data_IF_824184436147
#
_entry.id   IF_824184436147
#
_cell.length_a   1.000
_cell.length_b   1.000
_cell.length_c   1.000
_cell.angle_alpha   90.00
_cell.angle_beta   90.00
_cell.angle_gamma   90.00
#
_symmetry.space_group_name_H-M   'P 1'
#
loop_
_entity.id
_entity.type
_entity.pdbx_description
1 polymer ?
#
# COMPACT_ATOMS: atom_id res chain seq x y z
N UNK A 1 6.58 -22.75 2.46
CA UNK A 1 6.31 -21.39 3.02
C UNK A 1 5.33 -21.80 4.43
N UNK A 2 5.28 -21.43 5.47
CA UNK A 2 4.67 -22.12 6.87
C UNK A 2 2.98 -21.53 6.50
N UNK A 3 2.15 -22.24 6.43
CA UNK A 3 0.54 -22.28 6.36
C UNK A 3 -0.05 -21.35 7.33
N UNK A 4 0.54 -21.75 8.40
CA UNK A 4 0.38 -20.94 9.70
C UNK A 4 0.75 -19.20 10.23
N UNK A 5 1.06 -18.69 8.76
CA UNK A 5 1.75 -17.65 9.10
C UNK A 5 0.60 -16.55 9.12
N UNK A 6 0.08 -15.32 9.78
CA UNK A 6 -0.97 -14.50 9.38
C UNK A 6 -0.64 -13.21 8.70
N UNK A 7 0.28 -13.17 7.90
CA UNK A 7 0.80 -12.65 6.12
C UNK A 7 1.73 -13.74 5.85
N UNK A 8 1.09 -13.69 4.67
CA UNK A 8 1.75 -14.50 3.56
C UNK A 8 1.87 -13.79 2.07
N UNK A 9 2.34 -14.35 1.46
CA UNK A 9 2.79 -14.30 -0.19
C UNK A 9 3.18 -14.82 -0.81
N UNK A 10 2.22 -14.78 -2.13
CA UNK A 10 2.72 -16.13 -3.26
C UNK A 10 3.08 -14.96 -4.46
N UNK A 11 3.98 -15.53 -5.22
CA UNK A 11 4.39 -14.75 -6.49
C UNK A 11 3.83 -15.20 -7.66
N UNK A 12 3.13 -14.27 -8.74
CA UNK A 12 3.07 -14.16 -9.96
C UNK A 12 3.92 -13.69 -11.11
N UNK A 13 4.43 -14.31 -11.66
CA UNK A 13 5.47 -13.60 -12.24
C UNK A 13 6.74 -12.46 -11.32
N UNK A 14 6.55 -11.43 -12.07
CA UNK A 14 7.11 -10.37 -10.98
C UNK A 14 5.81 -9.60 -10.44
N UNK A 15 4.81 -10.52 -9.58
CA UNK A 15 4.00 -10.01 -9.03
C UNK A 15 4.07 -10.48 -7.65
N UNK A 16 4.42 -9.81 -6.65
CA UNK A 16 4.10 -10.39 -5.42
C UNK A 16 2.89 -10.01 -4.36
N UNK A 17 2.29 -10.98 -4.19
CA UNK A 17 0.61 -10.53 -3.55
C UNK A 17 0.45 -11.09 -2.04
N UNK A 18 0.79 -10.57 -1.37
CA UNK A 18 0.69 -10.27 -0.23
C UNK A 18 -0.85 -10.24 0.47
N UNK A 19 -0.96 -11.12 1.30
CA UNK A 19 -1.73 -11.60 1.69
C UNK A 19 -1.68 -11.29 3.37
N UNK A 20 -3.15 -10.52 4.05
CA UNK A 20 -3.77 -10.88 5.22
C UNK A 20 -4.25 -12.13 5.42
N UNK A 21 -3.73 -13.30 6.29
CA UNK A 21 -4.42 -14.07 6.33
C UNK A 21 -4.54 -14.82 8.09
N UNK A 22 -5.61 -13.99 8.22
CA UNK A 22 -6.50 -14.35 9.46
C UNK A 22 -7.76 -14.56 9.18
N UNK A 23 -8.18 -15.35 7.89
CA UNK A 23 -10.09 -15.09 7.96
C UNK A 23 -10.82 -15.49 8.54
N UNK A 24 -10.77 -16.35 9.67
CA UNK A 24 -10.83 -16.78 10.91
C UNK A 24 -11.88 -15.46 11.53
N UNK A 25 -10.68 -14.73 11.71
CA UNK A 25 -10.65 -12.95 12.68
C UNK A 25 -11.06 -12.14 11.63
N UNK A 26 -11.37 -12.06 10.78
CA UNK A 26 -12.03 -11.08 9.23
C UNK A 26 -10.48 -10.28 9.36
N UNK A 27 -9.36 -10.97 9.70
CA UNK A 27 -7.99 -10.40 9.34
C UNK A 27 -7.62 -9.50 10.21
N UNK A 28 -8.54 -9.49 11.27
CA UNK A 28 -8.57 -8.17 12.51
C UNK A 28 -7.14 -8.11 12.63
N UNK A 29 -6.54 -6.94 12.63
CA UNK A 29 -5.02 -6.55 13.57
C UNK A 29 -4.27 -6.92 14.23
N UNK A 30 -3.48 -7.24 14.70
CA UNK A 30 -2.37 -7.43 15.72
C UNK A 30 -0.88 -7.80 15.22
N UNK A 31 -0.40 -8.01 16.29
CA UNK A 31 1.31 -7.70 16.56
C UNK A 31 1.76 -9.02 15.57
N UNK A 32 1.51 -9.71 15.19
CA UNK A 32 1.68 -10.62 14.48
C UNK A 32 1.66 -10.45 12.25
N UNK A 33 0.33 -9.56 12.21
CA UNK A 33 -0.08 -9.16 10.93
C UNK A 33 0.86 -7.57 10.96
N UNK A 34 1.30 -7.06 11.53
CA UNK A 34 2.26 -5.85 11.70
C UNK A 34 3.71 -6.28 11.33
N UNK A 35 4.08 -7.17 12.00
CA UNK A 35 5.48 -7.53 12.14
C UNK A 35 5.79 -8.06 10.61
N UNK A 36 4.47 -9.36 10.34
CA UNK A 36 4.83 -10.16 9.30
C UNK A 36 4.57 -9.13 8.05
N UNK A 37 3.62 -7.98 7.77
CA UNK A 37 3.77 -7.03 6.87
C UNK A 37 5.20 -6.20 6.70
N UNK A 38 5.61 -5.89 7.73
CA UNK A 38 6.63 -5.14 8.07
C UNK A 38 7.94 -6.19 7.44
N UNK A 39 8.11 -7.59 8.07
CA UNK A 39 9.21 -8.65 7.19
C UNK A 39 9.19 -8.99 5.37
N UNK A 40 8.12 -8.92 5.28
CA UNK A 40 7.30 -9.05 3.69
C UNK A 40 7.67 -8.14 2.98
N UNK A 41 7.35 -6.93 3.16
CA UNK A 41 7.24 -5.43 2.43
C UNK A 41 8.48 -5.09 2.24
N UNK A 42 9.62 -5.27 3.30
CA UNK A 42 11.19 -5.38 2.99
C UNK A 42 11.65 -6.30 2.44
N UNK A 43 11.21 -7.61 2.73
CA UNK A 43 11.99 -8.77 1.33
C UNK A 43 11.32 -8.38 -0.13
N UNK A 44 10.16 -7.99 -0.30
CA UNK A 44 9.59 -7.37 -1.82
C UNK A 44 10.38 -6.47 -2.06
N UNK A 45 10.42 -5.32 -1.49
CA UNK A 45 10.81 -4.21 -1.70
C UNK A 45 12.78 -4.40 -2.13
N UNK A 46 13.29 -5.52 -1.62
CA UNK A 46 14.80 -5.97 -2.08
C UNK A 46 14.77 -6.79 -2.89
N UNK A 47 13.89 -7.50 -2.99
CA UNK A 47 13.92 -8.36 -4.02
C UNK A 47 13.80 -8.46 -5.95
N UNK A 48 15.27 -8.48 -6.53
CA UNK A 48 15.07 -8.36 -8.01
C UNK A 48 14.19 -9.20 -8.70
N UNK A 49 13.27 -10.15 -8.14
CA UNK A 49 12.71 -10.67 -8.81
C UNK A 49 10.97 -10.39 -8.96
N UNK A 50 10.51 -8.97 -7.92
CA UNK A 50 9.50 -8.54 -7.50
C UNK A 50 9.58 -7.18 -8.23
N UNK A 51 8.49 -6.56 -9.54
CA UNK A 51 8.09 -5.78 -9.93
C UNK A 51 7.21 -4.25 -9.40
N UNK A 52 5.83 -5.06 -8.76
CA UNK A 52 4.78 -4.87 -8.03
C UNK A 52 4.28 -5.71 -7.42
N UNK A 53 3.90 -4.96 -6.25
CA UNK A 53 3.02 -6.00 -4.71
C UNK A 53 1.88 -5.17 -4.51
N UNK A 54 0.70 -6.63 -4.67
CA UNK A 54 -0.65 -6.66 -4.76
C UNK A 54 -0.74 -6.71 -2.56
N UNK A 55 -1.87 -5.61 -1.77
CA UNK A 55 -1.67 -6.70 -0.78
C UNK A 55 -3.06 -6.91 -0.50
N UNK A 56 -3.66 -7.47 -0.51
CA UNK A 56 -5.09 -8.63 0.04
C UNK A 56 -5.50 -8.99 1.18
N UNK A 57 -6.80 -9.29 1.39
CA UNK A 57 -6.88 -10.02 2.59
C UNK A 57 -7.76 -11.53 2.21
N UNK A 58 -7.38 -12.37 2.46
CA UNK A 58 -8.02 -14.20 2.58
C UNK A 58 -8.88 -13.98 3.01
N UNK A 59 -10.39 -14.88 2.04
CA UNK A 59 -11.44 -15.16 3.09
C UNK A 59 -12.15 -13.56 2.33
N UNK A 60 -13.30 -13.12 3.22
CA UNK A 60 -14.56 -12.11 2.95
C UNK A 60 -14.12 -10.98 3.60
N UNK A 61 -13.17 -10.93 3.94
CA UNK A 61 -12.67 -9.49 4.47
C UNK A 61 -11.16 -8.94 3.91
N UNK A 62 -10.45 -8.08 3.67
CA UNK A 62 -9.80 -6.78 3.76
C UNK A 62 -8.81 -7.13 5.25
N UNK A 63 -9.59 -6.18 6.16
CA UNK A 63 -9.46 -6.56 7.14
C UNK A 63 -9.91 -5.48 8.43
N UNK A 64 -10.84 -6.30 9.49
CA UNK A 64 -12.03 -5.58 9.93
C UNK A 64 -11.63 -4.33 11.32
N UNK A 65 -10.11 -4.10 11.02
CA UNK A 65 -9.93 -3.25 12.41
C UNK A 65 -8.80 -4.03 13.22
N UNK A 66 -8.69 -3.49 14.13
CA UNK A 66 -7.99 -4.10 15.51
C UNK A 66 -8.29 -5.53 15.93
N UNK A 67 -7.57 -5.81 16.27
CA UNK A 67 -8.38 -7.15 17.36
C UNK A 67 -8.63 -6.81 18.76
N UNK A 68 -9.70 -6.96 19.33
CA UNK A 68 -10.25 -6.37 20.04
C UNK A 68 -10.29 -7.78 21.48
N UNK A 69 -9.59 -8.78 20.95
CA UNK A 69 -9.76 -9.60 22.30
C UNK A 69 -9.09 -8.93 23.51
N UNK A 70 -8.34 -7.84 23.97
CA UNK A 70 -7.85 -7.53 24.92
C UNK A 70 -8.58 -6.66 25.49
N UNK A 71 -10.23 -6.92 24.91
CA UNK A 71 -11.42 -6.22 25.89
C UNK A 71 -10.96 -4.49 25.94
N UNK A 72 -11.41 -3.69 26.69
CA UNK A 72 -10.96 -1.83 27.43
C UNK A 72 -9.52 -2.11 27.10
N UNK A 73 -8.45 -3.12 26.93
CA UNK A 73 -7.12 -2.81 27.28
C UNK A 73 -6.50 -2.90 26.18
N UNK A 74 -7.38 -2.98 25.49
CA UNK A 74 -7.09 -3.10 23.90
C UNK A 74 -5.73 -1.86 23.48
N UNK A 75 -5.65 -1.07 24.13
CA UNK A 75 -5.14 0.15 23.70
C UNK A 75 -4.57 0.84 24.61
N UNK A 76 -4.50 0.20 25.70
CA UNK A 76 -3.20 0.84 26.91
C UNK A 76 -1.99 0.06 27.30
N UNK A 77 -1.40 0.78 26.78
CA UNK A 77 -0.08 0.69 26.68
C UNK A 77 0.88 0.53 28.43
N UNK A 78 0.33 0.86 29.31
CA UNK A 78 0.69 0.36 30.71
C UNK A 78 0.46 -0.64 31.44
N UNK A 79 0.22 -1.70 30.00
CA UNK A 79 -0.04 -3.72 30.62
C UNK A 79 1.16 -3.99 30.33
N UNK A 80 1.38 -4.77 31.77
CA UNK A 80 2.59 -5.31 31.88
C UNK A 80 2.92 -5.83 30.62
N UNK A 81 4.01 -5.50 30.28
CA UNK A 81 4.45 -6.58 29.07
C UNK A 81 4.26 -8.22 29.03
N UNK A 82 3.78 -8.74 28.52
CA UNK A 82 4.27 -10.47 28.73
C UNK A 82 5.25 -10.63 28.56
N UNK A 83 6.14 -10.94 29.04
CA UNK A 83 8.07 -11.10 29.15
C UNK A 83 8.29 -11.83 27.73
N UNK A 84 7.61 -12.52 26.95
CA UNK A 84 7.32 -12.98 25.78
C UNK A 84 7.25 -12.26 24.55
N UNK A 85 6.48 -10.81 24.64
CA UNK A 85 6.07 -10.11 23.72
C UNK A 85 7.22 -9.13 23.62
N UNK A 86 8.10 -9.22 22.74
CA UNK A 86 9.46 -8.52 22.46
C UNK A 86 8.80 -7.24 21.17
N UNK A 87 7.88 -7.29 21.23
CA UNK A 87 7.68 -6.59 19.55
C UNK A 87 7.51 -5.11 20.39
N UNK A 88 8.29 -4.20 19.91
CA UNK A 88 8.26 -2.93 20.33
C UNK A 88 7.15 -2.00 19.58
N UNK A 89 6.65 -2.59 18.75
CA UNK A 89 5.68 -1.66 17.44
C UNK A 89 4.09 -2.10 17.40
N UNK A 90 3.43 -1.87 17.96
CA UNK A 90 2.12 -1.54 17.56
C UNK A 90 1.85 -1.47 15.91
N UNK A 91 2.91 -0.52 14.88
CA UNK A 91 2.92 -0.03 13.88
C UNK A 91 3.36 -0.49 13.23
N UNK A 92 3.01 -1.02 11.89
CA UNK A 92 4.46 -0.95 11.47
C UNK A 92 5.46 -0.41 11.28
N UNK A 93 6.94 -0.75 11.03
CA UNK A 93 7.90 0.17 10.79
C UNK A 93 8.15 0.44 9.47
N UNK A 94 8.00 -0.65 8.53
CA UNK A 94 8.13 -0.46 7.44
C UNK A 94 6.72 -0.19 6.54
N UNK A 95 6.27 0.65 5.57
CA UNK A 95 5.35 1.10 5.54
C UNK A 95 4.90 0.84 3.53
N UNK A 96 4.17 0.62 3.09
CA UNK A 96 3.54 0.32 1.21
C UNK A 96 4.26 1.45 1.03
N UNK A 97 4.32 2.62 1.47
CA UNK A 97 4.85 4.17 0.76
C UNK A 97 6.28 3.56 0.30
N UNK A 98 6.81 2.98 1.37
CA UNK A 98 8.24 3.07 1.42
C UNK A 98 8.96 1.70 1.07
N UNK A 99 7.95 0.76 0.33
CA UNK A 99 8.28 0.10 -1.08
C UNK A 99 8.72 0.68 -2.22
N UNK A 100 10.06 0.26 -2.58
CA UNK A 100 10.42 0.93 -3.76
C UNK A 100 9.79 0.60 -4.96
N UNK A 101 8.80 -0.38 -4.85
CA UNK A 101 8.23 -0.90 -6.51
C UNK A 101 6.60 0.10 -5.62
N UNK A 102 5.71 -0.15 -7.17
CA UNK A 102 4.14 0.34 -6.36
C UNK A 102 3.53 -0.76 -6.01
N UNK A 103 3.26 -0.25 -5.08
CA UNK A 103 2.12 -0.98 -4.29
C UNK A 103 0.42 -1.09 -4.47
N UNK A 104 -0.01 -1.72 -4.54
CA UNK A 104 -1.93 -1.96 -5.14
C UNK A 104 -2.25 -2.59 -3.84
N UNK A 105 -3.48 -1.90 -3.46
CA UNK A 105 -4.44 -2.44 -1.99
C UNK A 105 -5.79 -3.04 -2.96
N UNK A 106 -5.75 -4.09 -3.07
CA UNK A 106 -6.76 -4.92 -3.64
C UNK A 106 -7.69 -5.16 -2.06
N UNK A 107 -8.81 -4.45 -2.15
CA UNK A 107 -9.73 -4.30 -0.54
C UNK A 107 -11.08 -4.96 -1.29
N UNK A 108 -10.80 -6.43 -0.96
CA UNK A 108 -11.59 -7.80 -1.32
C UNK A 108 -13.12 -7.67 -0.16
N UNK A 109 -13.51 -6.57 0.80
CA UNK A 109 -14.49 -6.86 1.34
C UNK A 109 -14.34 -5.46 2.55
N UNK A 110 -14.63 -5.99 3.83
CA UNK A 110 -14.65 -5.13 5.10
C UNK A 110 -13.57 -4.75 5.21
N UNK A 111 -13.32 -3.11 5.20
CA UNK A 111 -11.91 -2.80 5.66
C UNK A 111 -12.04 -1.48 6.51
N UNK A 112 -11.90 -1.91 7.34
CA UNK A 112 -12.38 -0.97 8.84
C UNK A 112 -11.83 -0.45 9.96
N UNK A 113 -11.10 0.76 10.43
CA UNK A 113 -10.29 1.30 10.98
C UNK A 113 -8.82 0.86 10.53
N UNK A 114 -8.09 0.23 11.49
CA UNK A 114 -6.64 0.19 10.42
C UNK A 114 -6.64 -0.68 9.33
N UNK A 115 -7.68 -1.08 8.60
CA UNK A 115 -7.99 -1.55 7.58
C UNK A 115 -8.01 -0.73 6.81
N UNK A 116 -8.83 0.46 7.33
CA UNK A 116 -9.07 1.86 5.70
C UNK A 116 -8.22 2.41 6.16
N UNK A 117 -7.30 2.97 7.07
CA UNK A 117 -5.83 3.56 7.19
C UNK A 117 -4.84 3.00 6.34
N UNK A 118 -4.18 1.79 6.48
CA UNK A 118 -4.14 1.27 5.75
C UNK A 118 -3.62 1.00 4.41
N UNK A 119 -4.42 0.87 3.86
CA UNK A 119 -4.90 1.34 2.38
C UNK A 119 -4.39 2.79 1.90
N UNK A 120 -4.37 3.79 2.61
CA UNK A 120 -3.81 4.59 2.49
C UNK A 120 -2.65 5.34 1.98
N UNK A 121 -1.47 4.26 2.32
CA UNK A 121 -0.42 4.43 2.17
C UNK A 121 0.52 3.51 0.87
N UNK A 122 -0.72 2.98 0.58
CA UNK A 122 -0.19 1.96 -0.92
C UNK A 122 -0.85 3.11 -2.10
N UNK A 123 0.16 2.89 -3.68
CA UNK A 123 -0.04 3.69 -4.20
C UNK A 123 -1.10 3.94 -5.19
N UNK A 124 -1.86 2.91 -5.09
CA UNK A 124 -3.41 2.37 -5.61
C UNK A 124 -4.27 2.01 -4.98
N UNK A 125 -5.26 2.02 -5.18
CA UNK A 125 -6.99 1.30 -4.40
C UNK A 125 -7.66 0.91 -5.45
N UNK A 126 -7.70 -0.21 -5.39
CA UNK A 126 -9.23 -1.08 -6.09
C UNK A 126 -10.12 -1.40 -4.86
N UNK A 127 -11.41 -2.08 -5.31
CA UNK A 127 -12.30 -2.42 -4.47
C UNK A 127 -13.20 -3.70 -5.33
N UNK A 128 -13.57 -4.17 -4.23
CA UNK A 128 -14.43 -5.26 -4.58
C UNK A 128 -16.25 -4.82 -4.25
N UNK A 129 -17.05 -5.25 -5.26
CA UNK A 129 -18.58 -4.65 -4.76
C UNK A 129 -19.01 -4.84 -3.43
N UNK A 130 -18.75 -5.93 -2.77
CA UNK A 130 -18.97 -6.34 -1.31
C UNK A 130 -17.87 -5.16 -0.26
N UNK A 131 -16.92 -4.40 -0.79
CA UNK A 131 -16.11 -3.59 0.17
C UNK A 131 -16.79 -2.69 1.11
N UNK A 132 -16.40 -2.37 2.16
CA UNK A 132 -17.15 -1.86 3.56
C UNK A 132 -16.24 -1.05 3.99
N UNK A 133 -15.74 0.09 3.78
CA UNK A 133 -14.37 0.94 4.08
C UNK A 133 -14.81 2.17 5.13
N UNK A 134 -14.90 1.83 6.19
CA UNK A 134 -15.00 2.85 7.54
C UNK A 134 -13.69 3.28 8.60
N UNK A 135 -13.97 4.83 8.44
CA UNK A 135 -12.78 5.23 9.59
C UNK A 135 -13.39 4.91 11.43
N UNK A 136 -14.04 4.20 11.56
CA UNK A 136 -15.02 3.80 13.14
C UNK A 136 -14.03 4.29 13.91
N UNK A 137 -12.91 5.09 13.98
CA UNK A 137 -11.96 5.38 15.34
C UNK A 137 -12.53 6.06 16.46
N UNK A 138 -13.25 7.28 16.04
CA UNK A 138 -14.49 7.95 17.16
C UNK A 138 -15.35 7.08 17.78
N UNK A 139 -15.77 6.48 17.54
CA UNK A 139 -16.93 5.22 17.90
C UNK A 139 -16.81 4.55 19.16
N UNK A 140 -14.99 4.04 19.72
CA UNK A 140 -14.49 3.65 20.47
C UNK A 140 -13.83 4.85 20.98
N UNK A 141 -13.23 6.28 20.97
CA UNK A 141 -13.12 6.98 21.41
C UNK A 141 -11.27 6.89 21.14
N UNK A 142 -10.93 6.77 19.78
CA UNK A 142 -9.44 6.27 19.32
C UNK A 142 -9.83 7.36 17.92
N UNK A 143 -8.59 8.05 17.44
CA UNK A 143 -8.29 8.74 16.82
C UNK A 143 -8.05 7.81 15.72
N UNK A 144 -8.48 8.21 14.40
CA UNK A 144 -7.63 7.63 13.26
C UNK A 144 -5.98 7.88 13.30
N UNK A 145 -5.31 6.70 12.44
CA UNK A 145 -3.55 6.70 12.55
C UNK A 145 -3.11 6.73 11.21
N UNK A 146 -1.77 6.21 10.88
CA UNK A 146 -0.94 5.95 10.02
C UNK A 146 -0.88 7.31 8.60
N UNK A 147 -1.10 8.30 9.56
CA UNK A 147 -1.12 9.35 8.57
C UNK A 147 -1.87 9.51 7.81
N UNK A 148 -3.61 8.90 8.11
CA UNK A 148 -4.66 9.13 7.87
C UNK A 148 -5.28 11.25 7.41
N UNK A 149 -5.37 11.52 8.62
CA UNK A 149 -5.55 13.22 8.55
C UNK A 149 -4.83 13.51 7.89
N UNK A 150 -3.64 13.36 7.26
CA UNK A 150 -2.85 14.36 6.08
C UNK A 150 -3.33 13.60 4.59
N UNK A 151 -3.35 11.88 4.40
CA UNK A 151 -3.31 11.20 3.42
C UNK A 151 -5.12 11.56 2.43
N UNK A 152 -5.77 10.91 3.39
CA UNK A 152 -7.19 11.05 3.11
C UNK A 152 -7.92 12.78 2.78
N UNK A 153 -7.88 13.37 3.11
CA UNK A 153 -8.00 15.10 2.78
C UNK A 153 -7.25 15.20 1.16
N UNK A 154 -5.83 14.71 1.02
CA UNK A 154 -6.00 14.40 -0.44
C UNK A 154 -6.11 13.69 -1.46
N UNK A 155 -7.06 13.05 -0.83
CA UNK A 155 -7.12 11.64 -1.81
C UNK A 155 -8.99 11.97 -2.04
N UNK A 156 -9.56 12.66 -1.24
CA UNK A 156 -11.09 12.59 -1.04
C UNK A 156 -11.91 13.96 -0.98
N UNK A 157 -10.74 14.77 -0.69
CA UNK A 157 -10.55 16.57 -0.62
C UNK A 157 -11.13 16.57 1.17
N UNK A 158 -11.29 17.62 0.94
CA UNK A 158 -11.31 17.81 3.13
C UNK A 158 -12.68 17.40 3.38
N UNK A 159 -13.52 17.86 2.83
CA UNK A 159 -14.93 17.88 3.38
C UNK A 159 -15.38 16.21 4.02
N UNK A 160 -15.39 15.44 2.36
CA UNK A 160 -15.33 13.98 2.55
C UNK A 160 -14.20 13.25 3.47
N UNK A 161 -13.44 14.17 3.15
CA UNK A 161 -12.17 13.53 5.06
C UNK A 161 -12.88 13.58 6.39
N UNK A 162 -13.28 14.84 6.32
CA UNK A 162 -13.70 15.55 7.58
C UNK A 162 -15.07 14.66 7.82
N UNK A 163 -16.14 14.29 7.18
CA UNK A 163 -16.61 13.65 7.24
C UNK A 163 -16.82 12.00 7.72
N UNK A 164 -15.89 11.11 7.22
CA UNK A 164 -15.11 9.98 7.30
C UNK A 164 -14.77 10.03 8.60
N UNK A 165 -13.52 11.14 8.83
CA UNK A 165 -12.81 10.75 9.78
C UNK A 165 -13.69 11.06 11.32
N UNK A 166 -14.61 11.93 10.93
CA UNK A 166 -15.33 12.79 12.52
C UNK A 166 -16.73 11.86 12.65
N UNK A 167 -16.91 11.53 11.56
CA UNK A 167 -18.18 10.85 11.71
C UNK A 167 -18.18 8.74 11.95
N UNK A 168 -17.33 8.60 11.23
CA UNK A 168 -16.94 7.10 11.34
C UNK A 168 -17.98 6.19 10.56
N UNK A 169 -18.06 7.28 9.75
CA UNK A 169 -19.15 5.82 8.89
C UNK A 169 -18.25 4.99 8.05
N UNK A 170 -19.23 4.17 7.73
CA UNK A 170 -18.72 3.20 6.74
C UNK A 170 -19.46 3.40 5.53
N UNK A 171 -19.09 3.61 4.60
CA UNK A 171 -19.55 3.33 3.19
C UNK A 171 -19.10 2.48 2.71
N UNK A 172 -19.57 2.23 0.99
CA UNK A 172 -19.71 0.93 0.55
C UNK A 172 -18.66 1.64 -1.08
N UNK A 173 -18.42 0.37 -1.74
CA UNK A 173 -17.31 0.45 -2.78
C UNK A 173 -17.60 1.67 -3.99
N UNK A 174 -19.02 1.66 -4.25
CA UNK A 174 -19.17 3.07 -5.15
C UNK A 174 -19.52 4.28 -4.76
N UNK A 175 -19.74 4.28 -3.36
CA UNK A 175 -19.61 5.78 -2.41
C UNK A 175 -17.76 6.26 -2.51
N UNK A 176 -17.19 5.09 -2.32
CA UNK A 176 -15.50 5.32 -2.21
C UNK A 176 -15.35 5.52 -4.12
N UNK A 177 -15.45 5.08 -4.68
CA UNK A 177 -15.68 5.29 -6.17
C UNK A 177 -15.62 6.83 -6.22
N UNK A 178 -16.97 7.39 -6.27
CA UNK A 178 -17.20 8.71 -6.35
C UNK A 178 -16.83 9.42 -5.73
N UNK A 179 -15.93 9.59 -4.47
CA UNK A 179 -15.13 10.42 -3.50
C UNK A 179 -13.86 10.30 -4.10
N UNK A 180 -13.03 9.13 -5.36
CA UNK A 180 -11.64 9.20 -5.27
C UNK A 180 -10.97 8.17 -4.42
N UNK A 181 -11.76 7.33 -3.52
CA UNK A 181 -11.19 6.95 -2.46
C UNK A 181 -10.06 5.49 -3.15
N UNK A 182 -11.01 4.89 -3.86
CA UNK A 182 -10.87 3.98 -4.88
C UNK A 182 -10.77 4.02 -6.31
N UNK A 183 -9.75 3.89 -6.85
CA UNK A 183 -9.25 4.25 -8.64
C UNK A 183 -10.25 3.12 -9.30
N UNK A 184 -11.01 1.95 -9.13
CA UNK A 184 -12.12 1.07 -9.94
C UNK A 184 -12.94 0.33 -8.97
N UNK A 185 -13.44 -0.41 -8.93
CA UNK A 185 -14.62 -1.36 -8.41
C UNK A 185 -14.87 -2.37 -9.40
N UNK A 186 -14.59 -3.68 -9.06
CA UNK A 186 -14.97 -4.88 -9.41
C UNK A 186 -15.77 -5.98 -8.99
N UNK A 187 -16.44 -6.86 -9.41
CA UNK A 187 -16.63 -7.88 -8.83
C UNK A 187 -16.18 -8.96 -8.02
N UNK A 188 -16.37 -9.46 -7.04
CA UNK A 188 -15.84 -9.84 -5.98
C UNK A 188 -15.14 -10.59 -6.25
N UNK A 189 -15.17 -11.74 -7.27
CA UNK A 189 -14.93 -12.91 -7.93
C UNK A 189 -13.27 -12.39 -8.84
N UNK A 190 -13.71 -11.11 -9.47
CA UNK A 190 -12.76 -10.67 -10.13
C UNK A 190 -11.42 -9.99 -9.82
N UNK A 191 -11.71 -9.36 -9.11
CA UNK A 191 -11.35 -8.33 -8.00
C UNK A 191 -9.37 -8.52 -8.19
N UNK A 192 -9.26 -9.98 -7.78
CA UNK A 192 -7.71 -10.35 -7.88
C UNK A 192 -6.53 -10.44 -9.35
N UNK A 193 -7.64 -10.90 -10.28
CA UNK A 193 -7.39 -10.82 -11.37
C UNK A 193 -7.48 -9.53 -12.12
N UNK A 194 -7.95 -8.51 -11.68
CA UNK A 194 -8.33 -7.02 -12.25
C UNK A 194 -6.87 -6.69 -11.41
N UNK A 195 -6.49 -6.98 -10.24
CA UNK A 195 -5.05 -6.27 -9.25
C UNK A 195 -4.09 -6.74 -10.15
N UNK A 196 -4.16 -8.21 -10.54
CA UNK A 196 -2.73 -8.83 -11.25
C UNK A 196 -2.68 -8.20 -12.46
N UNK A 197 -3.86 -7.44 -13.81
CA UNK A 197 -3.98 -7.11 -14.98
C UNK A 197 -2.69 -6.02 -14.16
N UNK A 198 -3.66 -4.78 -14.06
CA UNK A 198 -3.03 -3.95 -13.41
C UNK A 198 -1.79 -3.72 -12.94
N UNK A 199 -1.57 -4.48 -12.14
CA UNK A 199 0.19 -4.72 -11.82
C UNK A 199 0.80 -5.09 -13.12
N UNK A 200 0.86 -6.16 -14.28
CA UNK A 200 1.02 -6.54 -15.25
C UNK A 200 1.31 -5.17 -16.00
N UNK A 201 0.12 -4.36 -16.18
CA UNK A 201 0.75 -3.13 -17.06
C UNK A 201 1.81 -2.11 -16.37
N UNK A 202 1.51 -2.15 -14.98
CA UNK A 202 2.90 -1.74 -14.52
C UNK A 202 4.24 -2.00 -14.25
N UNK A 203 4.24 -3.14 -14.50
CA UNK A 203 5.56 -4.21 -14.98
C UNK A 203 6.13 -4.14 -16.39
N UNK A 204 5.57 -3.68 -17.75
CA UNK A 204 5.86 -2.88 -18.63
C UNK A 204 6.43 -1.87 -18.86
N UNK A 205 6.56 -0.91 -17.49
CA UNK A 205 7.58 0.06 -17.12
C UNK A 205 8.64 -0.15 -16.96
N UNK A 206 9.57 1.07 -17.16
CA UNK A 206 11.19 0.90 -16.61
C UNK A 206 10.99 0.89 -15.19
N UNK A 207 12.01 0.32 -14.17
CA UNK A 207 11.53 -0.14 -12.82
C UNK A 207 12.48 0.88 -12.62
N UNK A 208 13.28 1.37 -12.64
CA UNK A 208 14.38 2.59 -11.84
C UNK A 208 12.78 3.87 -12.11
N UNK A 209 12.53 3.94 -13.47
CA UNK A 209 11.62 5.31 -13.67
C UNK A 209 10.46 5.12 -12.68
N UNK A 210 10.04 4.08 -12.42
CA UNK A 210 8.77 3.77 -11.78
C UNK A 210 9.18 3.79 -10.58
N UNK A 211 9.88 3.41 -10.34
CA UNK A 211 10.43 3.60 -8.14
C UNK A 211 10.92 5.07 -7.88
N UNK A 212 11.51 5.91 -9.17
CA UNK A 212 11.65 7.73 -8.88
C UNK A 212 10.65 7.92 -9.14
N UNK A 213 9.64 8.01 -10.03
CA UNK A 213 8.42 8.37 -9.90
C UNK A 213 7.64 8.05 -8.93
N UNK A 214 7.65 7.00 -8.17
CA UNK A 214 7.04 7.06 -6.90
C UNK A 214 7.30 7.83 -5.96
N UNK A 215 8.45 7.43 -5.50
CA UNK A 215 9.33 8.61 -4.19
C UNK A 215 9.33 10.17 -4.53
N UNK A 216 9.60 10.70 -5.81
CA UNK A 216 8.81 11.79 -6.64
C UNK A 216 7.13 12.12 -5.72
N UNK A 217 6.06 11.62 -6.49
CA UNK A 217 4.54 11.55 -5.56
C UNK A 217 4.80 11.21 -4.81
N UNK A 218 5.23 10.82 -3.69
CA UNK A 218 4.99 10.70 -2.23
C UNK A 218 5.88 12.18 -1.70
N UNK A 219 6.92 12.53 -2.00
CA UNK A 219 7.66 13.48 -1.38
C UNK A 219 6.51 15.00 -1.57
N UNK A 220 6.25 15.14 -2.82
CA UNK A 220 5.11 15.86 -3.65
C UNK A 220 4.03 16.31 -2.81
N UNK A 221 3.57 15.19 -1.80
CA UNK A 221 2.47 15.40 -0.47
C UNK A 221 2.55 16.80 0.61
N UNK A 222 4.50 17.01 0.48
CA UNK A 222 4.39 18.05 1.48
C UNK A 222 5.35 19.17 1.05
N UNK A 223 5.50 19.08 -0.25
CA UNK A 223 6.26 19.73 -0.60
C UNK A 223 5.87 21.02 -1.63
N UNK A 224 6.39 22.47 -1.81
CA UNK A 224 5.49 23.30 -2.84
C UNK A 224 6.09 22.89 -3.78
N UNK A 225 5.48 23.52 -5.01
CA UNK A 225 6.10 23.14 -6.40
C UNK A 225 7.47 23.43 -6.87
N UNK A 226 7.87 24.54 -6.13
CA UNK A 226 9.35 25.13 -6.53
C UNK A 226 10.12 23.75 -5.50
N UNK A 227 9.79 23.28 -4.73
CA UNK A 227 11.09 22.37 -3.71
C UNK A 227 10.62 21.49 -5.07
N UNK A 228 9.69 20.50 -4.97
CA UNK A 228 9.17 19.67 -6.19
C UNK A 228 9.73 19.70 -7.36
N UNK A 229 9.88 21.15 -8.17
CA UNK A 229 10.66 21.18 -9.33
C UNK A 229 12.01 20.96 -9.08
N UNK A 230 12.74 21.69 -7.89
CA UNK A 230 14.33 21.60 -7.79
C UNK A 230 14.41 19.89 -7.35
N UNK A 231 13.63 19.07 -6.70
CA UNK A 231 13.84 17.78 -6.68
C UNK A 231 13.98 17.19 -7.74
N UNK A 232 13.37 17.27 -8.41
CA UNK A 232 12.73 16.59 -9.79
C UNK A 232 13.62 16.53 -10.77
N UNK A 233 14.48 17.60 -11.05
CA UNK A 233 15.24 18.17 -12.02
C UNK A 233 16.50 17.04 -11.98
N UNK A 234 17.03 17.01 -10.91
CA UNK A 234 18.47 16.20 -10.70
C UNK A 234 17.42 14.66 -11.06
N UNK A 235 17.14 13.82 -10.48
CA UNK A 235 16.41 12.73 -10.74
C UNK A 235 16.09 12.70 -12.30
N UNK A 236 15.55 13.65 -13.46
CA UNK A 236 15.03 13.45 -14.11
C UNK A 236 16.69 13.68 -15.39
N UNK A 237 17.61 13.85 -15.01
CA UNK A 237 18.58 14.13 -15.82
C UNK A 237 19.54 13.13 -15.54
N UNK A 238 19.55 12.67 -14.61
CA UNK A 238 20.14 10.99 -14.02
C UNK A 238 19.27 9.96 -14.65
N UNK A 239 18.12 9.91 -14.39
CA UNK A 239 17.56 8.81 -15.35
C UNK A 239 17.88 8.56 -16.81
N UNK A 240 17.63 10.59 -17.40
CA UNK A 240 17.93 10.65 -19.02
C UNK A 240 19.41 9.71 -19.07
N UNK A 241 19.99 9.60 -18.30
CA UNK A 241 21.60 8.90 -18.87
C UNK A 241 21.87 7.73 -18.45
N UNK A 242 20.60 7.33 -18.13
CA UNK A 242 20.51 5.70 -17.51
C UNK A 242 20.45 4.58 -18.81
N UNK A 243 20.86 3.14 -18.98
CA UNK A 243 20.87 2.26 -20.08
C UNK A 243 19.19 1.86 -20.36
N UNK A 244 18.08 1.93 -19.62
CA UNK A 244 16.91 2.17 -19.63
C UNK A 244 16.27 2.91 -20.72
N UNK A 245 16.83 4.30 -19.85
CA UNK A 245 16.37 5.02 -21.25
C UNK A 245 16.75 5.27 -22.55
N UNK A 246 17.49 4.90 -22.68
CA UNK A 246 18.00 4.60 -24.36
C UNK A 246 17.52 2.76 -25.16
N UNK A 247 17.29 2.06 -24.33
CA UNK A 247 16.19 1.09 -24.38
C UNK A 247 15.16 1.61 -24.60
N UNK A 248 14.29 1.96 -24.11
CA UNK A 248 12.92 2.49 -23.76
C UNK A 248 12.89 3.54 -25.48
N UNK A 249 13.84 4.24 -25.58
CA UNK A 249 13.71 5.14 -26.88
C UNK A 249 13.43 4.17 -28.23
N UNK A 250 14.70 3.27 -28.04
CA UNK A 250 14.85 2.34 -28.80
C UNK A 250 13.77 1.20 -29.54
N UNK A 251 13.70 0.86 -28.02
CA UNK A 251 12.14 -0.23 -28.40
C UNK A 251 10.30 0.33 -28.89
N UNK A 252 10.42 1.69 -28.72
CA UNK A 252 9.63 2.35 -29.05
C UNK A 252 9.44 2.55 -30.51
N UNK A 253 10.95 2.84 -31.13
CA UNK A 253 11.35 3.46 -32.26
C UNK A 253 10.96 1.58 -33.29
N UNK A 254 11.16 0.55 -32.64
CA UNK A 254 11.91 -0.40 -33.25
C UNK A 254 10.06 -1.41 -32.99
N UNK A 255 9.25 -0.65 -32.63
CA UNK A 255 7.89 -1.42 -31.99
C UNK A 255 8.23 -2.61 -31.46
N UNK A 256 9.02 -3.03 -30.65
CA UNK A 256 9.29 -4.08 -29.89
C UNK A 256 8.89 -3.85 -28.35
N UNK A 257 8.23 -5.00 -27.97
CA UNK A 257 8.55 -4.39 -26.04
C UNK A 257 9.95 -4.42 -25.23
N UNK A 258 10.28 -3.16 -24.58
CA UNK A 258 11.14 -3.63 -24.25
C UNK A 258 11.94 -4.27 -23.33
N UNK A 259 13.30 -4.10 -22.91
CA UNK A 259 14.07 -5.49 -22.45
C UNK A 259 14.71 -4.38 -21.31
N UNK A 260 14.18 -4.15 -20.06
CA UNK A 260 14.74 -3.47 -19.07
C UNK A 260 15.97 -3.86 -18.73
N UNK A 261 16.51 -3.42 -18.23
CA UNK A 261 17.78 -3.69 -17.46
C UNK A 261 18.41 -3.40 -16.18
N UNK A 262 17.76 -2.32 -15.61
CA UNK A 262 17.95 -1.96 -14.15
C UNK A 262 17.13 -2.20 -12.65
N UNK A 263 17.37 -2.39 -11.89
CA UNK A 263 16.84 -2.76 -10.57
C UNK A 263 16.19 -1.66 -10.21
N UNK A 264 15.53 -1.35 -9.37
CA UNK A 264 15.81 0.05 -8.43
C UNK A 264 15.99 -0.26 -7.55
N UNK A 265 16.21 -1.49 -6.43
CA UNK A 265 16.96 -1.75 -5.40
C UNK A 265 17.99 -1.36 -5.34
N UNK A 266 18.69 -2.02 -6.32
CA UNK A 266 20.34 -1.80 -6.63
C UNK A 266 20.40 -0.13 -6.85
N UNK A 267 19.80 -0.51 -8.42
CA UNK A 267 20.95 1.15 -9.05
C UNK A 267 20.05 2.50 -8.76
N UNK A 268 18.53 2.58 -7.89
CA UNK A 268 18.64 4.17 -7.92
C UNK A 268 19.50 4.31 -6.69
N UNK A 269 20.04 5.52 -6.69
CA UNK A 269 20.79 6.16 -5.74
C UNK A 269 19.33 7.11 -4.93
N UNK A 270 20.04 6.44 -3.56
CA UNK A 270 18.64 7.04 -2.37
C UNK A 270 19.09 8.57 -2.43
N UNK A 271 20.29 9.00 -2.25
CA UNK A 271 20.55 10.43 -2.36
C UNK A 271 19.82 11.60 -3.04
N UNK A 272 19.15 10.96 -3.55
CA UNK A 272 18.71 11.45 -5.16
C UNK A 272 17.20 12.40 -4.99
N UNK A 273 16.89 11.53 -3.78
CA UNK A 273 15.48 12.18 -2.79
C UNK A 273 16.07 12.82 -1.82
N UNK A 274 17.11 13.36 -0.93
CA UNK A 274 17.15 13.53 0.42
C UNK A 274 17.11 15.31 0.37
#
# INVERSE_FOLDING_TARGET
MNQDSEVTVDYIDQIAVVRLNRPEHLNAWNNKISSGLDTLLRQVSDSPDVRVVIITGSGRAFCAGADLAGGGDTFNSNRERDQDDTSEARTPQFLPHQVTKPVIAAINGPAVGVGATYPLMCDIRIASESARIGFVFNRIGMLPELGSHSLLPRIVGFSNAAQLLMGGEIIDAQTALSMGLVSAVHPDDQLLDQAIELATQLCAAAPVSVAATKQLLWKGLSLSWEEMHRMETPVFDWVAHQPDSVEGVTAFLEKRPPNWLMDPSEDLPRELFD
#
